data_IF_104050464178
#
_entry.id   IF_104050464178
#
_cell.length_a   1.000
_cell.length_b   1.000
_cell.length_c   1.000
_cell.angle_alpha   90.00
_cell.angle_beta   90.00
_cell.angle_gamma   90.00
#
_symmetry.space_group_name_H-M   'P 1'
#
loop_
_entity.id
_entity.type
_entity.pdbx_description
1 polymer ?
#
# COMPACT_ATOMS: atom_id res chain seq x y z
N UNK A 1 18.68 -12.17 -14.90
CA UNK A 1 18.67 -11.52 -13.48
C UNK A 1 19.66 -12.45 -12.76
N UNK A 2 20.39 -12.52 -11.67
CA UNK A 2 20.51 -14.00 -10.97
C UNK A 2 19.94 -13.44 -8.84
N UNK A 3 19.03 -14.99 -8.31
CA UNK A 3 18.41 -14.38 -7.24
C UNK A 3 19.77 -14.07 -6.71
N UNK A 4 20.95 -13.97 -6.12
CA UNK A 4 21.83 -13.36 -5.53
C UNK A 4 21.61 -10.97 -5.42
N UNK A 5 21.46 -11.31 -6.98
CA UNK A 5 21.03 -9.68 -7.22
C UNK A 5 19.85 -9.53 -6.65
N UNK A 6 19.34 -9.74 -6.83
CA UNK A 6 17.60 -9.39 -6.49
C UNK A 6 17.46 -10.03 -4.78
N UNK A 7 18.29 -10.64 -4.36
CA UNK A 7 17.84 -11.11 -2.97
C UNK A 7 18.43 -9.63 -2.07
N UNK A 8 20.20 -9.40 -2.41
CA UNK A 8 20.67 -7.77 -2.34
C UNK A 8 19.90 -6.90 -2.48
N UNK A 9 19.22 -6.72 -3.26
CA UNK A 9 18.23 -5.31 -3.52
C UNK A 9 17.07 -5.12 -2.65
N UNK A 10 16.03 -6.51 -2.42
CA UNK A 10 15.55 -6.46 -1.01
C UNK A 10 15.97 -6.67 0.25
N UNK A 11 16.93 -6.85 0.42
CA UNK A 11 17.62 -6.47 1.80
C UNK A 11 17.64 -5.46 1.73
N UNK A 12 18.06 -4.20 0.79
CA UNK A 12 18.09 -2.56 0.80
C UNK A 12 16.76 -2.31 0.58
N UNK A 13 16.00 -2.80 0.00
CA UNK A 13 14.29 -2.29 0.03
C UNK A 13 13.55 -2.60 1.32
N UNK A 14 14.10 -3.78 1.84
CA UNK A 14 13.11 -3.74 3.10
C UNK A 14 13.64 -3.45 4.41
N UNK A 15 14.71 -2.35 4.16
CA UNK A 15 15.49 -1.24 5.37
C UNK A 15 15.11 -0.42 5.28
N UNK A 16 15.18 -0.01 4.14
CA UNK A 16 14.41 1.51 3.24
C UNK A 16 13.09 1.60 3.95
N UNK A 17 12.24 0.79 3.30
CA UNK A 17 11.06 0.50 3.57
C UNK A 17 10.37 1.10 5.77
N UNK A 18 11.51 0.12 6.39
CA UNK A 18 11.33 0.33 8.02
C UNK A 18 11.82 1.73 8.37
N UNK A 19 12.78 2.53 7.37
CA UNK A 19 13.34 3.51 7.53
C UNK A 19 12.13 4.72 7.11
N UNK A 20 11.60 4.91 6.24
CA UNK A 20 10.15 5.37 5.74
C UNK A 20 9.28 5.36 6.45
N UNK A 21 8.98 4.03 6.82
CA UNK A 21 7.87 4.03 7.69
C UNK A 21 7.74 3.11 9.09
N UNK A 22 8.15 3.75 9.96
CA UNK A 22 8.67 3.31 11.35
C UNK A 22 8.00 2.17 12.05
N UNK A 23 6.36 2.28 11.92
CA UNK A 23 5.41 1.44 12.35
C UNK A 23 4.85 0.61 11.21
N UNK A 24 5.79 0.17 9.98
CA UNK A 24 5.74 -0.71 9.38
C UNK A 24 6.19 -1.86 10.32
N UNK A 25 5.59 -3.27 10.42
CA UNK A 25 5.25 -4.05 11.49
C UNK A 25 6.02 -5.20 10.79
N UNK A 26 4.75 -5.55 9.72
CA UNK A 26 4.49 -7.03 9.00
C UNK A 26 4.85 -6.49 7.54
N UNK A 27 5.65 -7.78 6.63
CA UNK A 27 5.90 -7.49 5.46
C UNK A 27 5.73 -9.00 4.47
N UNK A 28 4.55 -9.27 4.16
CA UNK A 28 4.46 -10.49 3.44
C UNK A 28 5.02 -10.25 2.05
N UNK A 29 5.68 -11.00 1.31
CA UNK A 29 6.36 -11.25 0.10
C UNK A 29 5.85 -12.59 -0.94
N UNK A 30 5.91 -12.07 -1.99
CA UNK A 30 6.21 -13.16 -3.04
C UNK A 30 6.48 -13.19 -3.99
N UNK A 31 6.49 -13.45 -4.98
CA UNK A 31 7.23 -13.62 -6.56
C UNK A 31 6.75 -12.99 -7.53
N UNK A 32 7.27 -13.21 -8.99
CA UNK A 32 6.76 -13.27 -9.99
C UNK A 32 5.85 -14.44 -10.50
N UNK A 33 4.89 -14.47 -11.30
CA UNK A 33 4.36 -15.68 -12.13
C UNK A 33 5.22 -15.70 -13.18
N UNK A 34 4.78 -17.24 -13.45
CA UNK A 34 5.24 -17.94 -14.43
C UNK A 34 5.40 -16.45 -16.05
N UNK A 35 7.24 -16.81 -16.22
CA UNK A 35 7.73 -15.51 -17.21
C UNK A 35 7.72 -16.15 -18.79
N UNK A 36 7.50 -17.41 -18.64
CA UNK A 36 8.30 -18.57 -20.02
C UNK A 36 7.32 -18.09 -21.08
N UNK A 37 6.24 -17.19 -21.47
CA UNK A 37 5.94 -17.02 -22.25
C UNK A 37 6.44 -15.19 -23.26
N UNK A 38 7.43 -15.06 -22.05
CA UNK A 38 7.92 -13.39 -22.14
C UNK A 38 8.83 -14.34 -23.64
N UNK A 39 8.70 -13.35 -24.88
CA UNK A 39 9.63 -13.83 -25.76
C UNK A 39 10.88 -12.69 -26.12
N UNK A 40 11.49 -12.96 -27.21
CA UNK A 40 12.74 -11.87 -27.22
C UNK A 40 12.74 -10.33 -28.13
N UNK A 41 11.31 -10.37 -28.64
CA UNK A 41 10.78 -9.14 -28.50
C UNK A 41 10.86 -8.10 -27.19
N UNK A 42 10.47 -8.47 -26.15
CA UNK A 42 10.07 -8.27 -24.63
C UNK A 42 11.68 -7.13 -24.26
N UNK A 43 10.89 -5.81 -24.31
CA UNK A 43 12.18 -5.45 -23.67
C UNK A 43 12.68 -5.68 -21.80
N UNK A 44 11.44 -6.51 -21.17
CA UNK A 44 11.88 -6.66 -19.85
C UNK A 44 11.84 -8.41 -19.87
N UNK A 45 12.45 -9.17 -20.98
CA UNK A 45 12.75 -10.55 -20.56
C UNK A 45 13.57 -10.90 -19.84
N UNK A 46 14.89 -10.31 -19.60
CA UNK A 46 16.35 -10.10 -18.94
C UNK A 46 15.67 -10.44 -17.20
N UNK A 47 14.37 -9.09 -16.90
CA UNK A 47 13.60 -8.92 -15.50
C UNK A 47 12.46 -10.26 -15.47
N UNK A 48 11.78 -9.97 -16.29
CA UNK A 48 10.48 -10.73 -16.23
C UNK A 48 10.18 -12.20 -16.61
N UNK A 49 11.01 -12.07 -17.42
CA UNK A 49 10.91 -13.77 -18.31
C UNK A 49 11.67 -14.56 -17.57
N UNK A 50 11.46 -15.98 -18.33
CA UNK A 50 12.51 -17.24 -17.39
C UNK A 50 13.96 -17.02 -17.94
N UNK A 51 14.88 -17.43 -16.86
CA UNK A 51 14.84 -17.77 -15.70
C UNK A 51 14.87 -16.71 -14.38
N UNK A 52 14.64 -15.61 -15.01
CA UNK A 52 14.50 -14.22 -13.99
C UNK A 52 13.44 -14.20 -12.68
N UNK A 53 12.14 -14.87 -13.55
CA UNK A 53 11.29 -14.72 -13.06
C UNK A 53 10.81 -16.12 -11.51
N UNK A 54 11.30 -17.04 -11.89
CA UNK A 54 11.83 -18.31 -11.25
C UNK A 54 12.57 -17.98 -10.21
N UNK A 55 13.78 -17.23 -10.28
CA UNK A 55 14.79 -16.89 -9.30
C UNK A 55 14.41 -15.86 -8.72
N UNK A 56 12.87 -14.78 -8.78
CA UNK A 56 12.40 -14.14 -7.90
C UNK A 56 12.14 -14.97 -6.68
N UNK A 57 11.67 -15.95 -6.79
CA UNK A 57 11.23 -17.09 -5.40
C UNK A 57 12.03 -17.32 -4.59
N UNK A 58 13.70 -17.58 -5.28
CA UNK A 58 15.24 -17.82 -4.21
C UNK A 58 15.04 -16.70 -3.63
N UNK A 59 15.05 -15.47 -4.02
CA UNK A 59 15.59 -14.34 -3.44
C UNK A 59 14.38 -14.24 -2.34
N UNK A 60 13.56 -14.54 -2.56
CA UNK A 60 11.93 -14.48 -1.32
C UNK A 60 12.71 -15.06 -0.43
N UNK A 61 13.21 -16.66 -0.62
CA UNK A 61 13.49 -17.56 0.10
C UNK A 61 14.20 -16.94 1.44
N UNK A 62 15.63 -16.62 0.90
CA UNK A 62 16.82 -16.49 1.29
C UNK A 62 16.49 -14.97 1.96
N UNK A 63 15.97 -14.34 1.70
CA UNK A 63 15.61 -13.47 2.65
C UNK A 63 15.00 -13.24 4.03
N UNK A 64 14.32 -14.32 3.68
CA UNK A 64 13.10 -14.76 4.50
C UNK A 64 13.90 -15.72 5.57
N UNK A 65 14.65 -16.98 5.25
CA UNK A 65 15.48 -17.43 6.11
C UNK A 65 16.83 -16.70 6.36
N UNK A 66 17.23 -15.42 6.16
CA UNK A 66 18.34 -15.09 7.08
C UNK A 66 17.85 -14.31 7.89
N UNK A 67 16.64 -13.64 7.83
CA UNK A 67 15.66 -13.14 9.09
C UNK A 67 16.22 -14.28 9.91
N UNK A 68 15.47 -14.89 9.60
CA UNK A 68 14.84 -16.73 10.99
C UNK A 68 16.44 -17.06 11.32
N UNK A 69 17.58 -16.95 10.58
CA UNK A 69 19.03 -17.43 10.62
C UNK A 69 19.87 -16.12 11.99
N UNK A 70 18.69 -15.03 11.91
CA UNK A 70 19.32 -13.91 13.02
C UNK A 70 19.99 -13.08 12.49
N UNK A 71 19.78 -12.45 10.84
CA UNK A 71 20.85 -11.23 10.37
C UNK A 71 20.67 -10.01 11.24
N UNK A 72 21.92 -9.52 11.52
CA UNK A 72 21.60 -8.42 11.95
C UNK A 72 20.69 -7.34 11.34
N UNK A 73 21.35 -7.08 10.50
CA UNK A 73 20.34 -6.37 9.19
C UNK A 73 19.05 -6.18 9.27
N UNK A 74 18.55 -7.26 9.24
CA UNK A 74 16.84 -7.82 9.20
C UNK A 74 16.41 -8.09 10.21
N UNK A 75 17.01 -7.64 11.57
CA UNK A 75 16.91 -7.63 12.81
C UNK A 75 15.18 -6.96 12.44
N UNK A 76 13.54 -7.65 13.34
CA UNK A 76 12.73 -7.38 13.80
C UNK A 76 12.10 -6.60 15.19
N UNK A 77 12.74 -7.05 15.46
CA UNK A 77 12.24 -7.11 17.34
C UNK A 77 13.50 -5.48 17.75
N UNK A 78 12.65 -4.98 18.85
CA UNK A 78 12.91 -4.18 19.44
C UNK A 78 13.56 -4.45 20.68
N UNK A 79 15.03 -3.13 21.10
CA UNK A 79 15.12 -2.28 20.46
C UNK A 79 16.22 -2.54 19.31
N UNK A 80 15.97 -1.22 18.20
CA UNK A 80 16.92 -1.49 16.86
C UNK A 80 16.29 -2.34 16.08
N UNK A 81 14.99 -2.54 15.67
CA UNK A 81 14.44 -3.29 14.64
C UNK A 81 14.81 -2.48 13.28
N UNK A 82 15.07 -3.19 12.68
CA UNK A 82 15.80 -2.19 11.19
C UNK A 82 15.06 -3.03 9.64
N UNK A 83 14.10 -4.30 10.11
CA UNK A 83 13.41 -4.60 9.00
C UNK A 83 11.75 -4.90 9.45
N UNK A 84 10.82 -4.85 8.90
CA UNK A 84 9.57 -5.65 9.77
C UNK A 84 9.63 -7.31 9.81
N UNK A 85 9.09 -7.49 10.66
CA UNK A 85 9.01 -9.53 10.69
C UNK A 85 8.06 -9.46 9.01
N UNK A 86 9.08 -10.42 7.93
CA UNK A 86 8.71 -10.86 6.74
C UNK A 86 8.18 -12.62 7.29
N UNK A 87 7.25 -12.72 6.39
CA UNK A 87 6.64 -14.06 5.94
C UNK A 87 6.97 -14.10 4.31
N UNK A 88 6.38 -15.73 3.65
CA UNK A 88 6.02 -15.94 2.80
C UNK A 88 4.51 -15.43 2.66
N UNK A 89 4.18 -14.61 1.12
CA UNK A 89 2.68 -14.72 1.30
C UNK A 89 2.44 -15.54 -0.34
N UNK A 90 1.26 -15.44 -0.71
CA UNK A 90 0.80 -17.03 -1.86
C UNK A 90 2.08 -16.61 -3.09
N UNK A 91 2.72 -17.89 -3.05
CA UNK A 91 3.40 -17.87 -3.98
C UNK A 91 3.04 -17.95 -4.98
N UNK A 92 3.46 -17.42 -6.61
CA UNK A 92 2.86 -17.27 -7.47
C UNK A 92 3.27 -17.71 -9.10
N UNK A 93 4.62 -18.13 -8.76
CA UNK A 93 5.50 -18.77 -9.53
C UNK A 93 4.99 -20.95 -9.88
N UNK A 94 4.38 -21.06 -11.19
CA UNK A 94 3.93 -22.41 -11.58
C UNK A 94 5.02 -22.34 -12.93
N UNK A 95 5.46 -23.74 -12.94
CA UNK A 95 5.87 -23.93 -14.29
C UNK A 95 4.81 -23.96 -15.38
N UNK A 96 4.15 -22.73 -15.61
CA UNK A 96 3.50 -22.95 -17.06
C UNK A 96 1.78 -23.57 -16.97
N UNK A 97 1.87 -24.56 -17.91
CA UNK A 97 0.56 -25.26 -17.80
C UNK A 97 0.80 -26.56 -17.09
N UNK A 98 2.21 -26.94 -16.16
CA UNK A 98 2.25 -28.31 -15.44
C UNK A 98 2.15 -27.60 -14.27
N UNK A 99 1.08 -28.39 -13.33
CA UNK A 99 0.19 -28.26 -12.68
C UNK A 99 1.14 -28.52 -11.33
N UNK A 100 1.68 -26.93 -10.22
CA UNK A 100 2.61 -27.33 -9.06
C UNK A 100 2.01 -28.57 -8.60
N UNK A 101 2.93 -29.41 -7.90
CA UNK A 101 2.55 -30.66 -7.11
C UNK A 101 1.91 -29.89 -5.98
N UNK A 102 1.51 -29.31 -5.23
CA UNK A 102 1.41 -27.99 -4.34
C UNK A 102 -0.35 -28.12 -4.18
N UNK A 103 -0.93 -27.28 -5.21
CA UNK A 103 -1.86 -26.60 -5.00
C UNK A 103 -2.79 -26.30 -6.50
N UNK A 104 -1.94 -27.10 -7.31
CA UNK A 104 -2.31 -27.61 -9.16
C UNK A 104 -2.11 -25.99 -9.80
N UNK A 105 -1.69 -24.88 -9.41
CA UNK A 105 -1.39 -24.00 -9.67
C UNK A 105 -0.94 -23.97 -10.89
N UNK A 106 -1.92 -23.57 -12.36
CA UNK A 106 -1.10 -23.24 -13.74
C UNK A 106 -1.11 -22.13 -14.32
N UNK A 107 -0.73 -21.58 -15.15
CA UNK A 107 -0.75 -19.96 -15.91
C UNK A 107 -0.73 -20.63 -17.32
N UNK A 108 -1.73 -20.36 -17.87
CA UNK A 108 -2.11 -20.60 -19.59
C UNK A 108 -1.82 -19.14 -20.27
N UNK A 109 -1.48 -19.32 -21.57
CA UNK A 109 -1.58 -18.31 -22.12
C UNK A 109 -2.16 -17.42 -21.85
N UNK A 110 -3.32 -17.60 -21.83
CA UNK A 110 -4.66 -16.54 -21.79
C UNK A 110 -5.07 -15.99 -20.51
N UNK A 111 -3.82 -16.35 -19.48
CA UNK A 111 -3.62 -15.63 -18.13
C UNK A 111 -3.12 -14.29 -18.44
N UNK A 112 -2.38 -14.10 -19.30
CA UNK A 112 -1.54 -12.84 -19.98
C UNK A 112 -2.17 -11.71 -21.04
N UNK A 113 -1.66 -11.11 -20.63
CA UNK A 113 -2.52 -10.10 -21.81
C UNK A 113 -1.89 -10.33 -23.34
N UNK A 114 -2.10 -10.42 -24.39
CA UNK A 114 -1.93 -10.92 -25.91
C UNK A 114 -0.95 -9.86 -25.95
N UNK A 115 -0.89 -8.25 -25.99
CA UNK A 115 0.17 -7.33 -25.98
C UNK A 115 1.03 -6.95 -24.49
N UNK A 116 0.79 -7.82 -23.45
CA UNK A 116 1.75 -7.38 -22.01
C UNK A 116 3.04 -8.07 -22.36
N UNK A 117 3.48 -8.17 -23.54
CA UNK A 117 5.16 -8.81 -23.64
C UNK A 117 5.13 -10.36 -22.92
N UNK A 118 4.07 -11.24 -22.68
CA UNK A 118 4.24 -12.68 -21.94
C UNK A 118 4.62 -12.33 -20.66
N UNK A 119 4.45 -11.29 -19.41
CA UNK A 119 4.97 -11.43 -18.37
C UNK A 119 3.75 -10.11 -17.63
N UNK A 120 2.99 -9.53 -18.46
CA UNK A 120 2.12 -9.00 -18.27
C UNK A 120 0.62 -9.66 -17.71
N UNK A 121 -0.33 -9.84 -16.58
CA UNK A 121 -1.45 -10.53 -17.08
C UNK A 121 -2.45 -9.99 -17.60
N UNK A 122 -3.39 -10.28 -17.98
CA UNK A 122 -4.94 -10.35 -18.68
C UNK A 122 -5.88 -9.76 -17.19
N UNK A 123 -6.76 -9.56 -17.60
CA UNK A 123 -7.65 -9.43 -16.24
C UNK A 123 -8.14 -10.62 -15.60
N UNK A 124 -8.02 -11.61 -16.19
CA UNK A 124 -8.21 -13.06 -15.58
C UNK A 124 -6.89 -13.49 -14.87
N UNK A 125 -5.98 -13.03 -15.71
CA UNK A 125 -4.54 -13.68 -14.66
C UNK A 125 -4.78 -13.21 -13.34
N UNK A 126 -4.51 -11.49 -13.42
CA UNK A 126 -4.88 -10.45 -12.29
C UNK A 126 -5.52 -11.12 -10.96
N UNK A 127 -6.99 -11.61 -11.56
CA UNK A 127 -7.75 -12.16 -10.72
C UNK A 127 -7.64 -13.35 -10.19
N UNK A 128 -7.17 -13.89 -11.15
CA UNK A 128 -5.87 -15.55 -10.40
C UNK A 128 -5.42 -15.25 -9.37
N UNK A 129 -4.11 -14.24 -9.37
CA UNK A 129 -3.64 -13.62 -8.43
C UNK A 129 -4.22 -13.03 -7.22
N UNK A 130 -5.16 -11.88 -7.64
CA UNK A 130 -5.60 -12.06 -6.09
C UNK A 130 -6.32 -12.44 -5.67
N UNK A 131 -7.44 -13.82 -6.26
CA UNK A 131 -7.84 -14.90 -5.45
C UNK A 131 -7.13 -15.01 -4.71
N UNK A 132 -5.71 -15.81 -4.76
CA UNK A 132 -4.85 -16.05 -4.29
C UNK A 132 -4.85 -15.55 -2.39
N UNK A 133 -3.91 -14.14 -3.27
CA UNK A 133 -3.74 -13.33 -2.08
C UNK A 133 -5.34 -12.67 -1.03
N UNK A 134 -6.75 -12.92 -1.36
CA UNK A 134 -7.36 -12.78 -0.66
C UNK A 134 -7.54 -13.87 0.29
N UNK A 135 -7.38 -15.63 -0.49
CA UNK A 135 -7.55 -16.42 0.12
C UNK A 135 -6.43 -17.04 1.18
N UNK A 136 -5.07 -16.33 0.66
CA UNK A 136 -3.77 -16.25 1.89
C UNK A 136 -4.68 -15.32 2.90
N UNK A 137 -4.86 -13.75 2.58
CA UNK A 137 -5.30 -13.12 3.80
C UNK A 137 -6.30 -13.49 4.74
N UNK A 138 -7.41 -14.22 4.55
CA UNK A 138 -8.45 -14.71 4.92
C UNK A 138 -8.25 -15.81 5.99
N UNK A 139 -7.01 -16.49 5.60
CA UNK A 139 -6.98 -17.73 6.13
C UNK A 139 -5.87 -18.02 6.67
N UNK A 140 -4.66 -17.74 6.55
CA UNK A 140 -3.16 -17.43 7.32
C UNK A 140 -3.11 -17.67 8.22
N UNK A 141 -2.41 -18.02 9.03
CA UNK A 141 -2.58 -17.60 10.47
C UNK A 141 -1.43 -16.24 11.15
N UNK A 142 -0.79 -16.08 10.24
CA UNK A 142 0.01 -14.52 11.24
C UNK A 142 -1.30 -13.84 9.98
N UNK A 143 -1.67 -13.84 9.59
CA UNK A 143 -3.00 -12.52 8.34
C UNK A 143 -4.49 -12.87 8.92
N UNK A 144 -4.98 -13.88 9.12
CA UNK A 144 -6.57 -13.88 9.48
C UNK A 144 -6.98 -12.90 10.64
N UNK A 145 -6.33 -12.79 11.42
CA UNK A 145 -6.36 -12.06 13.13
C UNK A 145 -6.52 -10.87 12.44
N UNK A 146 -5.73 -9.97 12.04
CA UNK A 146 -5.66 -8.50 11.81
C UNK A 146 -6.59 -8.32 9.97
N UNK A 147 -6.71 -8.99 9.58
CA UNK A 147 -7.53 -9.02 8.09
C UNK A 147 -9.25 -9.35 8.13
N UNK A 148 -9.09 -10.38 8.94
CA UNK A 148 -10.62 -10.62 8.94
C UNK A 148 -11.61 -11.07 10.87
N UNK A 149 -10.36 -11.09 11.68
CA UNK A 149 -10.95 -11.40 12.58
C UNK A 149 -10.48 -9.91 13.52
N UNK A 150 -9.72 -8.89 12.93
CA UNK A 150 -9.55 -7.72 13.48
C UNK A 150 -10.81 -7.24 14.36
N UNK A 151 -10.58 -6.46 15.83
CA UNK A 151 -11.73 -6.09 16.34
C UNK A 151 -12.56 -4.92 15.64
N UNK A 152 -13.30 -5.45 15.04
CA UNK A 152 -14.17 -4.20 14.62
C UNK A 152 -14.44 -3.01 15.42
N UNK A 153 -14.08 -2.53 15.17
CA UNK A 153 -13.94 -0.84 15.93
C UNK A 153 -15.13 -0.54 16.70
N UNK A 154 -14.91 -0.06 17.92
CA UNK A 154 -15.98 -0.22 18.76
C UNK A 154 -16.41 1.08 19.21
N UNK A 155 -15.74 2.12 18.81
CA UNK A 155 -16.37 3.69 18.68
C UNK A 155 -15.57 3.71 17.12
N UNK A 156 -16.23 4.99 16.33
CA UNK A 156 -15.30 5.36 15.39
C UNK A 156 -13.94 5.99 16.02
N UNK A 157 -13.08 5.29 14.84
CA UNK A 157 -11.43 5.97 14.73
C UNK A 157 -11.29 7.28 14.93
N UNK A 158 -10.52 8.24 14.98
CA UNK A 158 -10.38 9.16 14.51
C UNK A 158 -10.50 9.24 12.92
N UNK A 159 -10.34 8.09 12.39
CA UNK A 159 -10.59 8.22 10.79
C UNK A 159 -12.55 8.18 10.63
N UNK A 160 -12.93 8.61 9.49
CA UNK A 160 -14.13 8.87 9.08
C UNK A 160 -14.56 7.51 8.53
N UNK A 161 -15.14 6.30 9.71
CA UNK A 161 -15.24 5.21 8.57
C UNK A 161 -16.92 4.99 9.33
N UNK A 162 -17.78 4.86 8.82
CA UNK A 162 -19.62 4.38 9.30
C UNK A 162 -19.19 2.90 10.49
N UNK A 163 -19.99 3.33 11.16
CA UNK A 163 -19.83 1.81 12.14
C UNK A 163 -20.17 0.27 11.23
N UNK A 164 -20.38 0.61 10.52
CA UNK A 164 -20.30 -0.51 9.20
C UNK A 164 -18.95 -1.04 8.45
N UNK A 165 -18.18 -0.17 8.55
CA UNK A 165 -16.40 -0.36 8.52
C UNK A 165 -16.58 0.70 7.17
N UNK A 166 -17.46 1.00 6.32
CA UNK A 166 -17.70 1.50 4.85
C UNK A 166 -17.17 2.78 5.68
N UNK A 167 -16.00 3.47 4.30
CA UNK A 167 -16.18 5.10 4.30
C UNK A 167 -17.25 5.90 3.93
N UNK A 168 -17.11 7.59 4.59
CA UNK A 168 -18.35 8.12 3.58
C UNK A 168 -17.92 8.00 2.51
N UNK A 169 -19.61 7.64 1.67
CA UNK A 169 -18.85 8.02 -0.13
C UNK A 169 -18.46 9.48 -0.23
N UNK A 170 -17.39 9.43 -0.77
CA UNK A 170 -16.46 10.55 -1.17
C UNK A 170 -16.98 11.14 -2.56
N UNK A 171 -17.46 12.29 -2.20
CA UNK A 171 -18.47 12.61 -2.96
C UNK A 171 -17.31 13.17 -4.28
N UNK A 172 -17.56 12.94 -5.39
CA UNK A 172 -16.82 13.16 -6.27
C UNK A 172 -17.17 15.06 -7.02
N UNK A 173 -17.89 15.97 -5.96
CA UNK A 173 -17.64 16.99 -5.73
C UNK A 173 -16.16 17.50 -5.56
N UNK A 174 -15.62 18.44 -6.23
CA UNK A 174 -14.43 18.87 -6.43
C UNK A 174 -14.41 19.47 -4.74
N UNK A 175 -13.29 18.97 -4.21
CA UNK A 175 -13.16 18.95 -2.65
C UNK A 175 -12.80 20.59 -2.38
N UNK A 176 -12.42 20.70 -1.17
CA UNK A 176 -11.85 21.99 -0.73
C UNK A 176 -10.61 22.84 -1.96
N UNK A 177 -11.16 23.94 -1.69
CA UNK A 177 -9.72 24.77 -2.43
C UNK A 177 -8.48 25.14 -1.50
N UNK A 178 -7.67 25.09 -2.05
CA UNK A 178 -6.22 25.33 -1.22
C UNK A 178 -5.68 26.08 -1.98
N UNK A 179 -5.34 27.51 -1.59
CA UNK A 179 -4.36 28.31 -2.20
C UNK A 179 -3.27 29.04 -1.23
N UNK A 180 -2.41 29.09 -1.38
CA UNK A 180 -1.04 28.69 -2.76
C UNK A 180 -0.96 27.16 -2.28
N UNK A 181 -0.69 26.56 -3.43
CA UNK A 181 -0.47 25.22 -3.20
C UNK A 181 0.93 24.82 -4.38
N UNK A 182 2.29 24.61 -4.17
CA UNK A 182 2.84 24.95 -2.99
C UNK A 182 2.65 25.89 -1.81
N UNK A 183 3.17 25.77 -1.18
CA UNK A 183 3.14 26.61 0.30
C UNK A 183 4.12 26.71 1.86
N UNK A 184 4.49 27.60 2.49
CA UNK A 184 5.51 27.49 3.51
C UNK A 184 4.61 26.79 5.19
N UNK A 185 3.51 25.99 5.19
CA UNK A 185 2.61 25.54 5.99
C UNK A 185 1.33 26.48 6.21
N UNK A 186 1.67 27.72 5.19
CA UNK A 186 0.34 29.02 5.52
C UNK A 186 -0.36 29.18 4.20
N UNK A 187 -1.87 29.05 4.37
CA UNK A 187 -2.50 28.95 3.10
C UNK A 187 -4.06 29.19 3.38
N UNK A 188 -5.06 29.36 2.45
CA UNK A 188 -6.21 29.28 2.76
C UNK A 188 -6.86 28.69 2.07
N UNK A 189 -7.80 27.97 2.93
CA UNK A 189 -8.59 26.90 2.90
C UNK A 189 -10.32 27.34 2.80
N UNK A 190 -10.61 27.22 1.35
CA UNK A 190 -12.42 27.51 0.93
C UNK A 190 -12.97 26.05 0.73
N UNK A 191 -13.93 25.58 1.76
CA UNK A 191 -15.28 25.07 1.51
C UNK A 191 -15.99 24.98 0.54
N UNK A 192 -16.71 24.44 -0.17
CA UNK A 192 -17.66 24.55 -1.29
C UNK A 192 -19.11 24.33 -0.98
N UNK A 193 -19.65 23.98 0.56
CA UNK A 193 -20.65 23.24 1.29
C UNK A 193 -20.48 24.58 2.40
N UNK A 194 -21.81 24.22 2.79
CA UNK A 194 -22.49 24.69 4.35
C UNK A 194 -20.98 23.65 5.14
N UNK A 195 -20.39 24.72 5.92
CA UNK A 195 -19.76 24.30 7.02
C UNK A 195 -20.22 24.16 8.35
N UNK A 196 -21.50 24.39 8.72
CA UNK A 196 -21.83 24.18 9.94
C UNK A 196 -22.04 22.73 10.45
N UNK A 197 -21.24 22.81 11.44
CA UNK A 197 -21.17 21.62 12.13
C UNK A 197 -19.75 20.21 11.16
N UNK A 198 -19.02 21.42 10.66
CA UNK A 198 -18.00 20.46 10.15
C UNK A 198 -16.90 20.24 10.51
N UNK A 199 -15.88 19.42 10.04
CA UNK A 199 -15.02 19.20 11.17
C UNK A 199 -13.53 18.99 9.90
N UNK A 200 -12.66 20.20 9.95
CA UNK A 200 -11.49 20.24 9.22
C UNK A 200 -10.35 18.98 10.26
N UNK A 201 -9.75 18.43 9.27
CA UNK A 201 -8.68 18.17 9.42
C UNK A 201 -7.08 18.09 8.15
N UNK A 202 -6.19 17.90 8.83
CA UNK A 202 -5.11 18.18 8.07
C UNK A 202 -3.90 16.90 8.45
N UNK A 203 -3.72 16.29 8.15
CA UNK A 203 -2.66 15.50 7.91
C UNK A 203 -1.33 14.90 7.26
N UNK A 204 -0.07 14.81 7.53
CA UNK A 204 1.14 13.85 6.75
C UNK A 204 0.95 13.53 6.13
N UNK A 205 1.69 13.36 5.18
CA UNK A 205 2.09 12.06 4.32
C UNK A 205 2.22 10.51 5.01
N UNK A 206 2.21 10.32 6.25
CA UNK A 206 2.49 9.02 7.48
C UNK A 206 0.99 8.98 7.77
N UNK A 207 0.09 10.04 7.71
CA UNK A 207 -1.09 9.58 8.09
C UNK A 207 -1.30 10.91 9.79
N UNK A 208 0.13 11.43 10.43
CA UNK A 208 0.16 12.02 11.65
C UNK A 208 -1.43 13.43 11.28
N UNK A 209 -1.76 13.56 12.28
CA UNK A 209 -3.04 14.74 12.20
C UNK A 209 -2.13 16.05 12.63
N UNK A 210 -2.38 16.91 12.08
CA UNK A 210 -1.27 17.89 12.01
C UNK A 210 -1.88 19.35 12.62
N UNK A 211 -3.17 19.36 11.97
CA UNK A 211 -4.24 20.37 12.31
C UNK A 211 -5.81 20.02 12.80
N UNK A 212 -6.86 20.08 13.41
CA UNK A 212 -8.18 20.04 13.67
C UNK A 212 -8.84 21.10 14.19
N UNK A 213 -10.22 21.75 12.97
CA UNK A 213 -10.57 22.57 13.35
C UNK A 213 -12.40 22.23 13.94
N UNK A 214 -13.49 22.04 14.74
CA UNK A 214 -14.61 21.96 14.40
C UNK A 214 -15.00 23.37 14.18
N UNK A 215 -16.16 23.04 13.72
CA UNK A 215 -16.76 24.48 12.74
C UNK A 215 -18.64 24.43 13.41
N UNK A 216 -18.77 25.38 13.97
CA UNK A 216 -20.06 25.60 14.73
C UNK A 216 -21.38 25.84 13.65
N UNK A 217 -21.24 27.06 13.39
CA UNK A 217 -22.54 27.82 12.47
C UNK A 217 -21.66 28.77 11.49
N UNK A 218 -20.61 27.82 10.40
CA UNK A 218 -20.07 28.83 9.17
C UNK A 218 -21.32 28.07 8.15
N UNK A 219 -21.95 29.18 7.74
CA UNK A 219 -22.76 28.74 6.02
C UNK A 219 -21.63 29.12 5.25
N UNK A 220 -20.55 29.83 5.19
CA UNK A 220 -19.71 29.79 4.30
C UNK A 220 -18.23 29.91 4.97
N UNK A 221 -17.39 28.93 4.06
CA UNK A 221 -15.79 28.97 4.91
C UNK A 221 -14.70 29.33 4.15
N UNK A 222 -13.98 30.06 4.83
CA UNK A 222 -13.24 30.42 3.87
C UNK A 222 -11.72 31.51 4.53
N UNK A 223 -10.91 30.81 5.02
CA UNK A 223 -9.77 31.38 6.42
C UNK A 223 -8.73 30.61 5.90
N UNK A 224 -7.75 31.57 6.19
CA UNK A 224 -6.44 31.37 6.33
C UNK A 224 -6.22 30.60 7.27
N UNK A 225 -5.29 29.61 7.20
CA UNK A 225 -5.16 28.42 8.09
C UNK A 225 -3.37 28.66 8.23
N UNK A 226 -2.76 28.54 9.56
CA UNK A 226 -1.32 28.42 9.62
C UNK A 226 -1.10 27.32 10.04
N UNK A 227 -0.10 26.13 9.92
CA UNK A 227 0.07 25.26 10.76
C UNK A 227 1.43 25.38 11.47
N UNK A 228 1.40 24.71 12.44
CA UNK A 228 2.48 24.83 12.84
C UNK A 228 3.48 23.32 13.23
N UNK A 229 4.66 23.71 13.29
CA UNK A 229 5.58 22.44 13.25
C UNK A 229 5.81 21.76 12.27
N UNK A 230 5.56 22.16 10.67
CA UNK A 230 5.58 21.43 9.12
C UNK A 230 6.86 21.24 8.70
N UNK A 231 6.84 20.37 8.12
CA UNK A 231 8.04 19.48 7.11
C UNK A 231 7.64 19.91 5.94
N UNK A 232 8.47 20.35 5.00
CA UNK A 232 8.36 20.03 3.82
C UNK A 232 7.98 18.76 3.29
N UNK A 233 6.92 18.54 2.52
CA UNK A 233 5.62 16.85 2.34
C UNK A 233 4.70 17.25 1.71
N UNK A 234 4.02 16.04 0.99
CA UNK A 234 2.54 16.06 0.56
C UNK A 234 1.39 16.12 2.23
N UNK A 235 0.61 17.45 1.86
CA UNK A 235 -0.40 17.04 2.81
C UNK A 235 -1.80 16.64 2.25
N UNK A 236 -2.69 15.97 3.57
CA UNK A 236 -4.09 15.74 3.13
C UNK A 236 -5.03 16.88 3.92
N UNK A 237 -6.26 17.09 3.14
CA UNK A 237 -7.11 18.14 4.01
C UNK A 237 -8.46 17.09 3.90
N UNK A 238 -9.06 16.60 4.96
CA UNK A 238 -9.77 15.85 4.87
C UNK A 238 -11.36 16.92 5.73
N UNK A 239 -12.35 17.14 5.20
CA UNK A 239 -13.54 18.00 5.39
C UNK A 239 -14.42 16.87 5.52
N UNK A 240 -15.11 16.71 7.20
CA UNK A 240 -16.60 15.83 7.05
C UNK A 240 -17.50 17.02 7.77
N UNK A 241 -18.55 17.05 7.01
CA UNK A 241 -20.08 16.84 7.21
C UNK A 241 -21.17 16.34 7.25
N UNK A 242 -20.77 15.81 9.05
CA UNK A 242 -21.70 15.21 9.09
C UNK A 242 -21.49 13.69 8.93
N UNK A 243 -22.33 12.47 7.79
CA UNK A 243 -21.85 11.86 7.18
C UNK A 243 -21.29 11.62 5.51
N UNK A 244 -21.17 13.19 5.23
CA UNK A 244 -19.80 12.73 4.08
C UNK A 244 -18.72 13.71 3.98
N UNK A 245 -17.83 13.34 3.23
CA UNK A 245 -16.54 13.62 3.27
C UNK A 245 -16.08 14.54 2.01
N UNK A 246 -14.93 15.10 2.29
CA UNK A 246 -13.82 15.89 0.69
C UNK A 246 -13.23 15.84 1.34
N UNK A 247 -11.98 15.50 0.58
CA UNK A 247 -10.22 15.43 0.44
C UNK A 247 -9.80 16.28 -0.70
N UNK A 248 -8.54 16.93 0.03
CA UNK A 248 -7.73 17.88 -0.88
C UNK A 248 -6.80 17.39 -0.72
N UNK A 249 -5.45 17.94 -1.54
CA UNK A 249 -4.05 18.00 -1.16
C UNK A 249 -3.43 18.98 -1.45
N UNK A 250 -2.45 19.42 -0.89
CA UNK A 250 -1.42 20.47 -1.48
C UNK A 250 -0.10 19.97 -0.59
N UNK A 251 1.23 20.60 -1.76
CA UNK A 251 2.51 20.62 -1.18
C UNK A 251 2.67 21.97 0.44
N UNK A 252 3.31 21.32 0.85
CA UNK A 252 4.61 22.23 1.83
C UNK A 252 6.02 22.21 1.36
N UNK A 253 6.85 23.15 1.30
CA UNK A 253 7.80 23.71 1.03
C UNK A 253 9.11 24.31 1.79
#
# INVERSE_FOLDING_TARGET
MQPDSIYQKYVRAVVRMKDSFPNLKILYLTSHAYGGYAGDSSNNVEIAGEPAAYYGGFAVKWLIEDQIEGSPTLKFTNPGAEAPWMAWAPYYWADGTTPRTTDGLVWECSDYSPYGGGFHLSNEGKEKESNMLIQFLYNDASSKKWFRSANKWTNCDPSPRYASGQFPPVSESAGPLIYPSPNNGTFSLRLRKDASGAIIRIMDEKGTLVYSEQLDHYSTFNRNIQMTGTHPGLYFVQVLYGTTQETATFIVQ
#
